data_IF_754412909845
#
_entry.id   IF_754412909845
#
_cell.length_a   1.000
_cell.length_b   1.000
_cell.length_c   1.000
_cell.angle_alpha   90.00
_cell.angle_beta   90.00
_cell.angle_gamma   90.00
#
_symmetry.space_group_name_H-M   'P 1'
#
loop_
_entity.id
_entity.type
_entity.pdbx_description
1 polymer ?
#
# COMPACT_ATOMS: atom_id res chain seq x y z
N UNK A 1 11.39 -10.56 18.88
CA UNK A 1 12.12 -11.20 17.61
C UNK A 1 13.40 -10.37 17.20
N UNK A 2 14.83 -10.90 17.53
CA UNK A 2 15.95 -10.25 17.59
C UNK A 2 16.25 -9.10 18.55
N UNK A 3 17.24 -8.48 18.56
CA UNK A 3 18.32 -7.15 19.10
C UNK A 3 18.86 -7.22 18.09
N UNK A 4 19.07 -5.71 18.56
CA UNK A 4 20.33 -4.70 17.61
C UNK A 4 20.80 -3.94 18.91
N UNK A 5 22.02 -4.09 18.70
CA UNK A 5 23.15 -3.68 20.18
C UNK A 5 24.32 -2.78 19.18
N UNK A 6 25.13 -2.03 19.86
CA UNK A 6 26.18 -1.39 19.41
C UNK A 6 26.84 -0.66 20.64
N UNK A 7 27.90 -1.29 20.45
CA UNK A 7 28.84 -0.44 21.47
C UNK A 7 30.03 0.40 21.09
N UNK A 8 30.16 1.57 21.14
CA UNK A 8 31.22 2.69 20.82
C UNK A 8 32.32 2.20 21.79
N UNK A 9 33.46 3.08 21.63
CA UNK A 9 34.48 3.13 23.01
C UNK A 9 35.77 3.98 22.33
N UNK A 10 36.07 5.37 23.18
CA UNK A 10 37.09 6.05 22.43
C UNK A 10 38.23 5.94 24.01
N UNK A 11 39.26 5.16 24.17
CA UNK A 11 40.24 4.29 25.19
C UNK A 11 40.55 5.62 25.43
N UNK A 12 41.42 7.06 24.48
CA UNK A 12 42.35 7.76 24.81
C UNK A 12 41.24 8.90 25.48
N UNK A 13 40.09 8.98 25.18
CA UNK A 13 38.86 9.88 25.67
C UNK A 13 38.68 9.53 27.61
N UNK A 14 39.03 8.11 27.66
CA UNK A 14 38.12 7.50 27.68
C UNK A 14 36.24 7.70 28.34
N UNK A 15 36.02 7.15 26.88
CA UNK A 15 34.49 7.29 26.56
C UNK A 15 33.84 6.68 26.14
N UNK A 16 32.92 5.63 26.25
CA UNK A 16 32.44 4.63 26.14
C UNK A 16 30.38 4.51 25.94
N UNK A 17 30.05 4.44 25.28
CA UNK A 17 28.57 4.12 25.30
C UNK A 17 28.57 2.91 24.56
N UNK A 18 26.61 2.23 24.78
CA UNK A 18 26.06 1.00 24.59
C UNK A 18 24.91 1.84 24.77
N UNK A 19 24.20 1.04 23.53
CA UNK A 19 22.78 1.39 22.94
C UNK A 19 22.70 -0.33 22.54
N UNK A 20 21.18 -0.43 23.02
CA UNK A 20 20.59 -2.01 22.35
C UNK A 20 18.98 -1.35 22.15
N UNK A 21 18.73 -1.91 21.78
CA UNK A 21 16.95 -2.35 20.58
C UNK A 21 16.71 -3.43 20.99
N UNK A 22 14.90 -3.42 21.28
CA UNK A 22 14.14 -4.65 21.33
C UNK A 22 13.70 -5.10 20.00
N UNK A 23 14.53 -4.61 18.64
CA UNK A 23 13.59 -4.95 17.60
C UNK A 23 15.04 -4.85 16.81
N UNK A 24 14.62 -6.44 15.92
CA UNK A 24 15.53 -6.57 15.18
C UNK A 24 16.01 -5.72 13.58
N UNK A 25 16.84 -5.43 13.32
CA UNK A 25 16.77 -4.61 12.01
C UNK A 25 17.06 -3.09 12.27
N UNK A 26 17.43 -2.60 13.51
CA UNK A 26 17.56 -1.83 13.88
C UNK A 26 18.54 -0.94 14.40
N UNK A 27 19.15 -1.62 13.79
CA UNK A 27 21.29 -1.14 13.92
C UNK A 27 21.47 0.89 13.17
N UNK A 28 21.09 0.73 12.30
CA UNK A 28 21.07 2.45 12.16
C UNK A 28 20.52 3.13 13.19
N UNK A 29 19.92 2.64 14.47
CA UNK A 29 18.46 3.55 15.27
C UNK A 29 19.81 3.23 16.40
N UNK A 30 20.41 1.90 16.81
CA UNK A 30 20.81 2.29 18.12
C UNK A 30 22.84 2.61 17.64
N UNK A 31 23.05 2.67 16.36
CA UNK A 31 24.44 3.33 15.92
C UNK A 31 24.17 4.94 15.79
N UNK A 32 23.07 5.64 15.57
CA UNK A 32 22.92 7.02 15.52
C UNK A 32 22.41 7.45 16.85
N UNK A 33 22.42 6.62 17.57
CA UNK A 33 21.90 7.37 19.48
C UNK A 33 23.36 7.12 20.09
N UNK A 34 24.68 5.98 19.45
CA UNK A 34 25.66 5.87 20.30
C UNK A 34 26.33 6.82 19.35
N UNK A 35 26.24 7.17 18.32
CA UNK A 35 27.13 8.21 17.68
C UNK A 35 27.00 9.78 18.46
N UNK A 36 25.53 10.10 18.47
CA UNK A 36 25.32 11.43 18.97
C UNK A 36 25.35 11.40 20.53
N UNK A 37 25.44 10.46 21.16
CA UNK A 37 25.58 10.51 22.79
C UNK A 37 27.49 10.77 22.94
N UNK A 38 28.10 9.60 21.46
CA UNK A 38 29.42 10.29 21.99
C UNK A 38 30.12 11.27 21.89
N UNK A 39 29.51 12.25 20.60
CA UNK A 39 29.84 13.90 20.75
C UNK A 39 29.28 14.27 21.75
N UNK A 40 28.20 14.14 21.93
CA UNK A 40 27.93 14.77 23.66
C UNK A 40 28.73 14.89 24.45
N UNK A 41 29.19 13.80 24.88
CA UNK A 41 30.15 13.33 25.64
C UNK A 41 31.98 13.99 25.29
N UNK A 42 32.03 13.93 24.24
CA UNK A 42 33.27 14.65 23.15
C UNK A 42 33.02 16.06 23.80
N UNK A 43 32.24 16.85 23.16
CA UNK A 43 31.90 18.35 23.44
C UNK A 43 31.80 18.82 24.62
N UNK A 44 31.20 17.75 25.55
CA UNK A 44 31.39 18.23 27.06
C UNK A 44 32.31 18.06 28.44
N UNK A 45 33.52 17.09 27.51
CA UNK A 45 34.59 16.91 27.90
C UNK A 45 35.40 17.94 27.83
N UNK A 46 35.70 18.59 26.15
CA UNK A 46 36.20 19.55 25.56
C UNK A 46 35.54 20.99 25.75
N UNK A 47 34.79 20.79 26.35
CA UNK A 47 33.87 22.43 26.75
C UNK A 47 33.45 23.15 25.78
N UNK A 48 32.98 22.60 24.94
CA UNK A 48 32.31 23.37 23.49
C UNK A 48 30.88 22.99 23.72
N UNK A 49 30.32 23.69 22.90
CA UNK A 49 28.90 23.57 22.96
C UNK A 49 28.44 22.32 22.03
N UNK A 50 27.27 22.04 22.89
CA UNK A 50 26.44 20.89 22.52
C UNK A 50 25.92 20.34 21.83
N UNK A 51 26.31 19.96 20.81
CA UNK A 51 25.34 19.47 19.12
C UNK A 51 24.43 19.59 19.08
N UNK A 52 23.69 20.19 18.19
CA UNK A 52 22.46 20.29 18.26
C UNK A 52 21.99 18.27 17.24
N UNK A 53 20.84 18.35 17.71
CA UNK A 53 20.29 17.16 17.11
C UNK A 53 19.43 17.75 15.43
N UNK A 54 19.86 16.99 14.55
CA UNK A 54 19.14 17.36 13.07
C UNK A 54 17.58 16.36 13.43
N UNK A 55 16.93 17.41 13.27
CA UNK A 55 15.35 16.89 13.04
C UNK A 55 14.77 16.42 11.89
N UNK A 56 13.96 15.65 11.75
CA UNK A 56 13.32 15.98 10.43
C UNK A 56 11.98 14.99 10.60
N UNK A 57 11.02 15.89 9.22
CA UNK A 57 9.58 15.91 9.09
C UNK A 57 9.09 15.19 7.50
N UNK A 58 7.82 15.01 7.48
CA UNK A 58 7.36 14.37 6.20
C UNK A 58 7.69 15.11 4.97
N UNK A 59 7.81 14.58 4.01
CA UNK A 59 8.19 15.49 2.67
C UNK A 59 6.63 15.99 2.25
N UNK A 60 6.56 17.60 2.55
CA UNK A 60 5.85 18.09 1.62
C UNK A 60 4.73 17.44 0.53
N UNK A 61 3.82 17.01 -0.11
CA UNK A 61 3.50 16.30 -0.68
C UNK A 61 3.25 16.92 -2.47
N UNK A 62 3.67 18.09 -2.51
CA UNK A 62 4.28 18.45 -3.74
C UNK A 62 5.99 18.34 -4.32
N UNK A 63 6.61 18.33 -3.45
CA UNK A 63 7.99 17.61 -3.41
C UNK A 63 7.69 16.01 -3.57
N UNK A 64 6.69 14.83 -2.90
CA UNK A 64 6.63 14.00 -2.74
C UNK A 64 6.02 13.17 -4.20
N UNK A 65 5.45 13.89 -4.94
CA UNK A 65 4.94 13.62 -6.66
C UNK A 65 6.49 13.76 -7.13
N UNK A 66 7.10 14.77 -6.92
CA UNK A 66 8.04 14.68 -7.86
C UNK A 66 8.97 13.41 -7.47
N UNK A 67 9.21 12.80 -6.56
CA UNK A 67 10.13 11.74 -6.24
C UNK A 67 8.98 10.45 -6.69
N UNK A 68 8.00 10.29 -6.29
CA UNK A 68 7.02 9.05 -6.77
C UNK A 68 7.55 8.47 -7.78
N UNK A 69 8.35 7.18 -8.26
CA UNK A 69 8.83 6.66 -9.76
C UNK A 69 9.40 5.45 -9.25
N UNK A 70 9.93 4.69 -10.60
CA UNK A 70 11.26 3.84 -10.70
C UNK A 70 11.82 4.19 -11.21
N UNK A 71 13.26 3.93 -10.57
CA UNK A 71 14.90 4.38 -11.09
C UNK A 71 15.54 3.19 -11.40
N UNK A 72 16.48 3.37 -12.34
CA UNK A 72 17.63 2.19 -12.66
C UNK A 72 18.68 3.33 -12.71
N UNK A 73 19.71 2.44 -11.79
CA UNK A 73 21.14 2.84 -11.49
C UNK A 73 21.94 3.17 -13.13
N UNK A 74 22.38 4.97 -13.43
CA UNK A 74 22.95 5.19 -14.58
C UNK A 74 24.04 4.53 -14.99
N UNK A 75 25.31 3.60 -14.05
CA UNK A 75 26.50 2.67 -14.23
C UNK A 75 25.62 1.54 -13.85
N UNK A 76 24.76 1.23 -13.57
CA UNK A 76 24.79 -0.17 -13.39
C UNK A 76 23.16 -0.92 -13.83
N UNK A 77 23.18 -1.88 -12.70
CA UNK A 77 21.48 -2.40 -12.79
C UNK A 77 21.00 -2.92 -11.71
N UNK A 78 20.87 -2.09 -10.46
CA UNK A 78 20.19 -1.48 -9.52
C UNK A 78 19.20 -1.07 -9.72
N UNK A 79 18.18 -0.95 -8.90
CA UNK A 79 16.82 -0.29 -9.48
C UNK A 79 16.53 -0.02 -7.76
N UNK A 80 15.86 1.80 -7.88
CA UNK A 80 15.15 2.57 -6.69
C UNK A 80 13.41 2.53 -6.91
N UNK A 81 12.51 1.95 -5.93
CA UNK A 81 11.15 2.17 -6.49
C UNK A 81 11.13 3.64 -4.97
N UNK A 82 10.28 4.55 -5.25
CA UNK A 82 10.20 5.31 -4.45
C UNK A 82 8.17 5.54 -4.48
N UNK A 83 7.75 5.50 -3.47
CA UNK A 83 6.24 5.46 -3.13
C UNK A 83 5.84 6.07 -2.20
N UNK A 84 4.40 6.70 -2.16
CA UNK A 84 3.97 7.38 -1.20
C UNK A 84 3.25 6.24 -0.64
N UNK A 85 2.80 6.18 0.39
CA UNK A 85 1.90 5.25 1.01
C UNK A 85 1.10 6.20 2.77
N UNK A 86 -0.24 6.79 2.94
CA UNK A 86 -0.44 7.59 3.51
C UNK A 86 0.14 8.85 4.41
N UNK A 87 0.64 9.34 3.20
CA UNK A 87 1.28 10.52 3.71
C UNK A 87 2.74 10.27 3.75
N UNK A 88 3.13 9.23 3.83
CA UNK A 88 4.41 8.80 3.77
C UNK A 88 5.08 8.44 2.75
N UNK A 89 6.56 8.96 2.34
CA UNK A 89 7.47 8.24 1.59
C UNK A 89 8.44 7.36 1.75
N UNK A 90 8.54 6.30 0.96
CA UNK A 90 9.05 5.44 1.01
C UNK A 90 9.93 4.90 -0.17
N UNK A 91 11.30 4.74 0.15
CA UNK A 91 12.19 4.50 -0.97
C UNK A 91 12.78 2.94 -0.80
N UNK A 92 12.35 1.69 -1.93
CA UNK A 92 12.64 0.34 -1.39
C UNK A 92 14.20 0.56 -2.07
N UNK A 93 14.97 -0.14 -1.76
CA UNK A 93 16.55 -0.39 -2.17
C UNK A 93 16.72 -1.79 -2.00
N UNK A 94 17.28 -2.73 -2.46
CA UNK A 94 17.39 -4.12 -2.44
C UNK A 94 16.19 -4.63 -1.93
N UNK A 95 16.70 -5.17 -0.85
CA UNK A 95 15.37 -6.02 -0.34
C UNK A 95 14.92 -5.10 1.17
N UNK A 96 15.44 -4.24 1.20
CA UNK A 96 14.62 -3.32 2.27
C UNK A 96 13.80 -1.89 1.94
N UNK A 97 12.55 -1.09 2.66
CA UNK A 97 11.98 -0.39 2.33
C UNK A 97 12.73 0.74 3.40
N UNK A 98 12.84 1.79 3.39
CA UNK A 98 12.83 2.83 3.68
C UNK A 98 11.83 3.81 3.90
N UNK A 99 11.71 4.91 4.74
CA UNK A 99 11.07 6.21 4.94
C UNK A 99 11.57 7.50 4.13
N UNK A 100 11.22 7.99 3.78
CA UNK A 100 12.40 9.07 3.26
C UNK A 100 12.08 10.43 4.36
N UNK A 101 12.42 11.27 4.88
CA UNK A 101 11.62 12.51 5.59
C UNK A 101 12.79 13.51 4.97
N UNK A 102 12.09 14.71 5.25
CA UNK A 102 12.88 16.28 4.82
C UNK A 102 13.32 16.84 6.58
N UNK A 103 14.70 16.96 6.17
CA UNK A 103 15.16 17.43 7.12
C UNK A 103 14.52 19.00 7.96
N UNK A 104 14.48 19.41 8.77
CA UNK A 104 13.54 20.27 9.64
C UNK A 104 13.66 21.95 8.95
N UNK A 105 15.83 21.97 8.80
CA UNK A 105 16.36 23.33 8.79
C UNK A 105 16.22 23.97 6.93
N UNK A 106 16.92 22.69 6.41
CA UNK A 106 17.32 22.76 5.07
C UNK A 106 16.09 22.11 3.86
N UNK A 107 15.50 21.85 4.69
CA UNK A 107 14.81 20.32 3.53
C UNK A 107 15.15 19.24 2.89
N UNK A 108 16.51 19.11 2.94
CA UNK A 108 17.29 17.77 2.83
C UNK A 108 16.05 16.78 2.77
N UNK A 109 16.40 15.72 1.66
CA UNK A 109 15.79 14.29 1.79
C UNK A 109 16.55 13.50 2.03
N UNK A 110 16.24 12.92 3.69
CA UNK A 110 17.29 11.45 3.83
C UNK A 110 16.27 10.68 4.14
N UNK A 111 16.33 9.51 4.18
CA UNK A 111 16.67 8.07 4.61
C UNK A 111 16.56 8.49 6.37
N UNK A 112 15.56 8.37 7.21
CA UNK A 112 15.12 8.26 8.53
C UNK A 112 14.42 7.93 8.48
N UNK A 113 13.85 6.18 9.27
CA UNK A 113 13.00 5.40 10.04
C UNK A 113 13.70 4.53 11.08
N UNK A 114 13.34 3.73 11.43
CA UNK A 114 13.71 2.23 12.25
C UNK A 114 14.44 1.51 12.01
N UNK A 115 14.86 1.56 10.23
CA UNK A 115 16.08 0.19 9.44
C UNK A 115 16.71 1.35 8.90
N UNK A 116 17.02 2.35 9.35
CA UNK A 116 18.33 3.43 8.33
C UNK A 116 18.23 4.92 8.41
N UNK A 117 19.49 5.21 9.06
CA UNK A 117 19.22 6.91 8.25
C UNK A 117 20.18 7.64 7.68
N UNK A 118 20.52 8.56 7.31
CA UNK A 118 21.32 9.31 7.07
C UNK A 118 21.79 9.53 4.78
N UNK A 119 20.97 8.15 4.54
CA UNK A 119 21.29 8.42 3.01
C UNK A 119 20.18 9.32 2.34
N UNK A 120 21.48 10.17 1.85
CA UNK A 120 20.41 11.46 1.35
C UNK A 120 20.14 11.23 0.07
N UNK A 121 18.48 11.75 -0.49
CA UNK A 121 18.10 11.40 -1.90
C UNK A 121 18.27 12.92 -2.29
N UNK A 122 18.29 13.54 -3.53
CA UNK A 122 18.55 14.88 -4.05
C UNK A 122 17.61 14.24 -5.39
N UNK A 123 16.60 14.68 -5.70
CA UNK A 123 16.25 14.99 -6.86
C UNK A 123 17.19 15.91 -7.89
N UNK A 124 16.75 14.76 -9.11
CA UNK A 124 17.53 15.69 -10.76
C UNK A 124 16.60 15.80 -11.97
N UNK A 125 17.07 16.77 -12.79
CA UNK A 125 16.19 17.02 -13.86
C UNK A 125 15.40 15.93 -14.39
N UNK A 126 16.19 14.79 -14.87
CA UNK A 126 15.10 13.05 -14.72
C UNK A 126 16.02 11.94 -14.17
N UNK A 127 15.91 12.40 -13.12
CA UNK A 127 16.26 11.08 -12.07
C UNK A 127 16.38 11.63 -10.24
N UNK A 128 16.93 10.62 -9.47
CA UNK A 128 17.81 10.96 -8.28
C UNK A 128 19.47 10.91 -8.19
N UNK A 129 19.61 11.35 -7.04
CA UNK A 129 21.23 10.61 -6.54
C UNK A 129 20.40 10.26 -5.14
N UNK A 130 21.22 8.95 -4.79
CA UNK A 130 20.60 8.21 -3.80
C UNK A 130 22.21 7.65 -3.22
N UNK A 131 22.73 9.00 -2.07
CA UNK A 131 23.98 8.97 -1.62
C UNK A 131 24.67 9.63 -2.95
N UNK A 132 25.91 8.76 -3.09
CA UNK A 132 26.67 9.04 -4.20
C UNK A 132 26.94 8.53 -5.55
N UNK A 133 25.30 7.55 -5.58
CA UNK A 133 25.15 7.07 -6.72
C UNK A 133 24.34 7.74 -7.45
N UNK A 134 23.89 7.59 -8.75
CA UNK A 134 23.20 8.65 -9.75
C UNK A 134 21.95 7.09 -10.76
N UNK A 135 20.51 7.84 -10.17
CA UNK A 135 19.45 6.84 -10.93
C UNK A 135 19.22 7.89 -11.67
N UNK A 136 18.61 7.00 -12.98
CA UNK A 136 17.71 7.70 -14.21
C UNK A 136 16.26 7.71 -14.24
N UNK A 137 15.47 8.37 -14.03
CA UNK A 137 13.81 7.85 -13.90
C UNK A 137 13.18 6.84 -14.95
N UNK A 138 12.68 6.05 -14.55
CA UNK A 138 12.01 4.93 -16.06
C UNK A 138 10.39 5.51 -16.30
N UNK A 139 10.46 5.65 -17.45
CA UNK A 139 8.93 5.96 -17.91
C UNK A 139 8.07 5.18 -16.93
N UNK A 140 6.87 4.87 -16.96
CA UNK A 140 5.54 4.47 -16.26
C UNK A 140 5.73 3.39 -17.45
N UNK A 141 5.65 1.99 -16.99
CA UNK A 141 5.15 1.02 -17.66
C UNK A 141 3.51 0.35 -17.02
N UNK A 142 2.92 -0.07 -18.12
CA UNK A 142 1.78 -0.94 -17.53
C UNK A 142 2.04 -2.49 -16.82
N UNK A 143 1.36 -2.52 -15.39
CA UNK A 143 2.03 -3.62 -15.35
C UNK A 143 1.95 -5.14 -16.33
N UNK A 144 3.06 -6.16 -16.10
CA UNK A 144 3.14 -7.12 -17.08
C UNK A 144 1.98 -7.71 -17.06
N UNK A 145 2.00 -8.69 -17.69
CA UNK A 145 0.74 -9.95 -17.57
C UNK A 145 1.15 -10.82 -16.99
N UNK A 146 0.61 -11.51 -15.85
CA UNK A 146 1.46 -12.32 -15.21
C UNK A 146 1.15 -13.23 -15.35
N UNK A 147 1.81 -14.24 -15.91
CA UNK A 147 1.96 -15.48 -16.75
C UNK A 147 0.91 -16.55 -15.85
N UNK A 148 0.36 -17.30 -16.84
CA UNK A 148 -0.53 -18.37 -16.01
C UNK A 148 -0.11 -19.35 -14.78
N UNK A 149 1.13 -19.98 -15.12
CA UNK A 149 0.97 -20.48 -14.39
C UNK A 149 1.99 -19.87 -12.87
N UNK A 150 2.56 -18.83 -12.62
CA UNK A 150 2.20 -18.13 -11.20
C UNK A 150 1.10 -17.64 -10.64
N UNK A 151 -0.18 -17.38 -11.74
CA UNK A 151 -0.78 -17.13 -10.71
C UNK A 151 -1.69 -18.24 -9.57
N UNK A 152 -1.66 -19.44 -9.58
CA UNK A 152 -1.60 -19.89 -8.65
C UNK A 152 -0.70 -19.61 -7.13
N UNK A 153 0.59 -18.92 -7.53
CA UNK A 153 1.48 -19.42 -6.56
C UNK A 153 1.12 -17.77 -5.75
N UNK A 154 0.65 -16.71 -6.27
CA UNK A 154 0.59 -15.25 -5.51
C UNK A 154 -0.35 -15.55 -4.44
N UNK A 155 -0.21 -15.05 -3.33
CA UNK A 155 -0.98 -14.89 -2.54
C UNK A 155 -0.11 -14.94 -1.05
N UNK A 156 -0.83 -15.18 -0.11
CA UNK A 156 -0.48 -14.85 1.37
C UNK A 156 -0.27 -16.43 1.90
N UNK A 157 1.14 -16.97 2.79
CA UNK A 157 0.87 -18.14 2.88
C UNK A 157 1.82 -18.00 4.51
N UNK A 158 1.27 -18.28 5.94
CA UNK A 158 1.66 -18.98 6.90
C UNK A 158 0.97 -18.39 7.70
N UNK A 159 1.09 -17.64 9.06
CA UNK A 159 0.66 -16.79 10.40
C UNK A 159 0.19 -15.87 10.47
N UNK A 160 -0.55 -15.43 10.98
CA UNK A 160 -1.08 -14.17 11.52
C UNK A 160 0.28 -12.88 11.70
N UNK A 161 1.13 -13.84 12.61
CA UNK A 161 2.34 -13.18 12.97
C UNK A 161 3.59 -13.55 12.35
N UNK A 162 3.94 -14.08 11.46
CA UNK A 162 4.43 -14.32 10.31
C UNK A 162 4.00 -14.89 8.74
N UNK A 163 3.47 -13.67 7.94
CA UNK A 163 3.22 -14.17 7.09
C UNK A 163 3.95 -13.66 5.50
N UNK A 164 4.27 -14.76 5.00
CA UNK A 164 4.78 -15.14 3.94
C UNK A 164 3.47 -14.20 2.70
N UNK A 165 4.31 -13.27 1.86
CA UNK A 165 3.81 -12.92 0.85
C UNK A 165 4.27 -12.94 -0.41
N UNK A 166 3.56 -14.08 -1.25
CA UNK A 166 4.24 -14.11 -3.40
C UNK A 166 3.54 -13.24 -4.25
N UNK A 167 4.20 -11.99 -4.60
CA UNK A 167 3.32 -10.94 -5.42
C UNK A 167 4.17 -10.85 -6.28
N UNK A 168 3.49 -10.60 -7.60
CA UNK A 168 4.46 -10.04 -9.41
C UNK A 168 4.41 -8.84 -9.25
N UNK A 169 5.93 -8.29 -9.04
CA UNK A 169 6.32 -7.00 -9.66
C UNK A 169 7.38 -6.87 -11.07
N UNK A 170 6.64 -6.00 -11.63
CA UNK A 170 7.74 -6.03 -13.01
C UNK A 170 7.86 -7.29 -13.76
N UNK A 171 7.48 -8.22 -14.03
CA UNK A 171 7.54 -9.59 -14.49
C UNK A 171 8.52 -10.54 -13.63
N UNK A 172 8.66 -10.08 -12.02
CA UNK A 172 8.82 -11.22 -11.65
C UNK A 172 8.35 -11.52 -10.53
N UNK A 173 8.37 -12.42 -9.85
CA UNK A 173 8.21 -13.26 -8.79
C UNK A 173 8.70 -12.16 -7.10
N UNK A 174 7.79 -11.81 -6.20
CA UNK A 174 8.53 -11.56 -5.07
C UNK A 174 8.18 -11.79 -3.94
N UNK A 175 8.93 -12.13 -2.85
CA UNK A 175 9.11 -12.27 -1.40
C UNK A 175 8.61 -11.51 -1.06
N UNK A 176 7.72 -11.36 0.12
CA UNK A 176 7.82 -10.25 1.31
C UNK A 176 7.79 -11.16 2.32
N UNK A 177 9.13 -11.19 3.19
CA UNK A 177 9.32 -12.03 4.27
C UNK A 177 9.92 -11.33 5.67
N UNK A 178 9.27 -12.32 6.72
CA UNK A 178 9.70 -11.25 8.25
C UNK A 178 9.07 -10.11 7.89
N UNK A 179 7.90 -9.27 6.97
CA UNK A 179 7.76 -8.16 7.48
C UNK A 179 8.41 -6.93 6.56
N UNK A 180 9.49 -7.25 5.95
CA UNK A 180 10.43 -6.16 5.69
C UNK A 180 11.46 -6.35 4.43
N UNK A 181 11.64 -7.86 4.47
CA UNK A 181 12.32 -8.26 3.29
C UNK A 181 11.61 -8.71 2.34
N UNK A 182 12.10 -7.84 1.15
CA UNK A 182 10.92 -7.59 -0.16
C UNK A 182 12.23 -8.51 -1.64
N UNK A 183 12.21 -9.60 -1.02
CA UNK A 183 12.99 -10.76 -2.44
C UNK A 183 12.61 -10.73 -3.89
N UNK A 184 13.36 -10.50 -4.46
CA UNK A 184 13.40 -10.49 -6.33
C UNK A 184 13.47 -12.16 -5.85
N UNK A 185 12.61 -13.00 -7.08
CA UNK A 185 13.12 -14.50 -7.23
C UNK A 185 13.49 -14.82 -8.60
N UNK A 186 14.02 -16.02 -8.57
CA UNK A 186 14.61 -16.50 -10.24
C UNK A 186 13.74 -17.54 -10.07
N UNK A 187 13.28 -18.13 -11.06
CA UNK A 187 12.29 -19.01 -11.78
C UNK A 187 13.34 -19.94 -11.69
N UNK A 188 12.96 -20.72 -11.16
CA UNK A 188 14.15 -22.65 -11.51
C UNK A 188 13.35 -23.54 -12.44
N UNK A 189 12.08 -23.62 -11.99
CA UNK A 189 11.08 -24.09 -12.67
C UNK A 189 9.95 -23.68 -11.85
N UNK A 190 8.97 -24.05 -12.43
CA UNK A 190 7.16 -24.04 -12.62
C UNK A 190 6.57 -24.23 -10.48
N UNK A 191 7.58 -24.74 -10.02
CA UNK A 191 7.67 -24.90 -8.84
C UNK A 191 8.41 -24.43 -7.62
N UNK A 192 10.37 -24.18 -7.96
CA UNK A 192 10.89 -23.71 -7.22
C UNK A 192 11.73 -22.51 -7.88
N UNK A 193 11.72 -21.22 -7.01
CA UNK A 193 12.62 -20.32 -6.87
C UNK A 193 13.41 -19.84 -6.16
N UNK A 194 14.79 -19.30 -6.80
CA UNK A 194 15.67 -19.25 -6.22
C UNK A 194 15.54 -17.55 -5.13
N UNK A 195 16.17 -17.92 -4.22
CA UNK A 195 16.09 -16.38 -3.30
C UNK A 195 17.63 -15.63 -4.16
N UNK A 196 17.98 -14.60 -4.09
CA UNK A 196 19.43 -13.49 -4.85
C UNK A 196 19.93 -14.21 -4.05
N UNK A 197 21.52 -13.59 -4.44
CA UNK A 197 22.77 -14.30 -4.23
C UNK A 197 22.98 -13.05 -2.72
N UNK A 198 22.28 -12.59 -1.82
CA UNK A 198 22.08 -11.77 -1.00
C UNK A 198 21.37 -11.60 -0.05
N UNK A 199 21.47 -11.28 1.26
CA UNK A 199 20.18 -11.02 2.22
C UNK A 199 20.17 -12.71 3.34
N UNK A 200 19.40 -12.26 4.00
CA UNK A 200 19.61 -12.89 4.91
C UNK A 200 18.92 -15.29 4.31
N UNK A 201 18.45 -14.93 3.28
CA UNK A 201 17.65 -15.76 2.59
C UNK A 201 18.67 -17.00 1.36
N UNK A 202 20.06 -15.88 1.51
CA UNK A 202 20.50 -16.60 0.29
C UNK A 202 21.38 -17.72 0.20
N UNK A 203 20.92 -18.27 -0.82
CA UNK A 203 21.23 -19.59 -1.23
C UNK A 203 19.90 -20.40 -1.20
N UNK A 204 19.33 -19.75 -0.66
CA UNK A 204 17.82 -20.66 -0.52
C UNK A 204 16.63 -20.91 -1.54
N UNK A 205 15.84 -21.72 -1.52
CA UNK A 205 14.95 -21.66 -2.26
C UNK A 205 13.77 -21.40 -1.62
N UNK A 206 12.46 -21.23 -2.66
CA UNK A 206 11.31 -21.08 -2.20
C UNK A 206 10.63 -22.45 -2.92
N UNK A 207 10.04 -23.54 -2.88
CA UNK A 207 9.41 -24.91 -3.04
C UNK A 207 7.99 -24.76 -3.02
N UNK A 208 6.91 -24.66 -3.66
CA UNK A 208 5.73 -24.77 -3.80
C UNK A 208 5.40 -25.71 -4.37
N UNK A 209 4.24 -26.42 -3.19
CA UNK A 209 3.48 -27.97 -3.71
C UNK A 209 1.63 -27.04 -4.04
N UNK A 210 0.87 -27.90 -5.10
CA UNK A 210 0.02 -27.12 -5.66
C UNK A 210 -0.98 -28.33 -5.45
N UNK A 211 -2.22 -27.97 -5.38
CA UNK A 211 -3.77 -29.16 -5.84
C UNK A 211 -3.59 -29.17 -7.05
N UNK A 212 -4.80 -29.85 -7.74
CA UNK A 212 -4.70 -30.35 -9.04
C UNK A 212 -5.29 -28.95 -10.10
N UNK A 213 -5.58 -27.84 -9.46
CA UNK A 213 -5.93 -26.61 -10.17
C UNK A 213 -4.99 -25.89 -10.56
N UNK A 214 -3.68 -26.45 -10.22
CA UNK A 214 -2.49 -25.36 -9.94
C UNK A 214 -2.49 -24.23 -9.13
N UNK A 215 -2.93 -24.23 -8.04
CA UNK A 215 -2.87 -23.72 -6.79
C UNK A 215 -1.86 -24.34 -5.78
N UNK A 216 -1.32 -23.70 -5.70
CA UNK A 216 -0.34 -23.49 -4.10
C UNK A 216 -0.98 -23.79 -3.14
N UNK A 217 -0.79 -24.69 -2.49
CA UNK A 217 -1.47 -25.08 -0.76
C UNK A 217 -0.37 -24.67 0.33
N UNK A 218 0.71 -24.96 -0.01
CA UNK A 218 1.58 -24.47 0.59
C UNK A 218 3.34 -24.03 0.17
N UNK A 219 4.10 -23.26 0.59
CA UNK A 219 5.74 -23.39 0.37
C UNK A 219 6.65 -23.38 1.84
N UNK A 220 7.46 -23.88 0.94
CA UNK A 220 8.69 -24.41 1.64
C UNK A 220 9.61 -22.73 1.35
N UNK A 221 10.16 -22.51 2.66
CA UNK A 221 11.25 -21.55 2.46
C UNK A 221 12.09 -21.69 3.96
N UNK A 222 13.43 -22.25 3.44
CA UNK A 222 14.53 -22.07 4.02
C UNK A 222 14.47 -23.47 5.43
N UNK A 223 13.20 -24.69 4.84
CA UNK A 223 12.95 -25.51 5.72
C UNK A 223 11.56 -25.40 6.66
N UNK A 224 11.24 -24.02 6.68
CA UNK A 224 9.71 -24.10 7.17
C UNK A 224 8.50 -23.75 6.22
N UNK A 225 7.60 -24.66 6.62
CA UNK A 225 6.75 -24.86 5.63
C UNK A 225 6.01 -23.68 6.00
N UNK A 226 4.88 -22.69 5.20
CA UNK A 226 3.97 -21.83 4.96
C UNK A 226 2.68 -21.97 4.54
N UNK A 227 1.75 -22.81 5.42
CA UNK A 227 0.47 -22.66 4.80
C UNK A 227 -0.30 -21.47 3.51
N UNK A 228 -0.90 -21.94 2.63
CA UNK A 228 -1.54 -21.07 2.21
C UNK A 228 -2.92 -20.16 2.71
N UNK A 229 -2.72 -19.13 2.97
CA UNK A 229 -4.24 -18.07 3.71
C UNK A 229 -5.19 -18.15 3.20
N UNK A 230 -6.04 -18.37 3.53
CA UNK A 230 -7.69 -18.04 3.04
C UNK A 230 -7.91 -16.24 3.29
N UNK A 231 -7.18 -15.52 2.21
CA UNK A 231 -7.29 -13.94 2.42
C UNK A 231 -9.06 -13.80 1.15
N UNK A 232 -9.78 -13.22 1.69
CA UNK A 232 -10.63 -13.16 1.01
C UNK A 232 -11.64 -14.09 0.14
N UNK A 233 -12.09 -13.57 -0.79
CA UNK A 233 -12.88 -14.34 -1.88
C UNK A 233 -12.12 -14.48 -3.21
N UNK A 234 -12.41 -15.62 -3.76
CA UNK A 234 -11.87 -16.18 -4.98
C UNK A 234 -12.28 -15.18 -6.28
N UNK A 235 -11.02 -15.45 -6.73
CA UNK A 235 -11.74 -14.54 -8.37
C UNK A 235 -12.84 -13.36 -8.67
N UNK A 236 -11.99 -12.55 -8.13
CA UNK A 236 -13.45 -10.84 -8.05
C UNK A 236 -14.70 -11.34 -7.42
N UNK A 237 -15.19 -12.57 -6.78
CA UNK A 237 -16.37 -12.75 -6.67
C UNK A 237 -16.31 -11.89 -4.94
N UNK A 238 -17.51 -11.01 -4.97
CA UNK A 238 -17.53 -10.27 -3.07
C UNK A 238 -18.08 -11.26 -2.58
N UNK A 239 -17.70 -11.23 -1.26
CA UNK A 239 -17.93 -11.25 0.12
C UNK A 239 -18.96 -11.39 0.17
N UNK A 240 -20.15 -12.56 0.35
CA UNK A 240 -21.85 -12.14 1.11
C UNK A 240 -22.34 -12.13 2.19
N UNK A 241 -23.37 -11.92 2.63
CA UNK A 241 -23.68 -12.02 3.80
C UNK A 241 -25.14 -12.90 3.66
N UNK A 242 -25.74 -13.60 4.77
CA UNK A 242 -27.18 -13.75 4.67
C UNK A 242 -28.29 -12.84 5.15
N UNK A 243 -28.72 -11.89 4.32
CA UNK A 243 -29.58 -11.15 4.52
C UNK A 243 -30.74 -11.02 6.08
N UNK A 244 -30.78 -10.69 7.04
CA UNK A 244 -31.20 -10.72 8.08
C UNK A 244 -33.16 -10.33 8.11
N UNK A 245 -33.57 -10.18 6.48
CA UNK A 245 -34.85 -10.28 6.21
C UNK A 245 -34.79 -10.54 4.03
N UNK A 246 -35.85 -11.34 3.71
CA UNK A 246 -35.99 -11.35 2.08
C UNK A 246 -36.04 -9.99 1.80
N UNK A 247 -34.73 -9.93 1.02
CA UNK A 247 -34.85 -8.94 0.14
C UNK A 247 -35.95 -7.77 -0.77
N UNK A 248 -37.07 -8.30 -1.01
CA UNK A 248 -38.20 -8.32 -1.25
C UNK A 248 -38.83 -7.06 -0.08
N UNK A 249 -39.27 -7.85 0.66
CA UNK A 249 -39.43 -7.25 2.23
C UNK A 249 -38.83 -5.83 2.60
N UNK A 250 -37.48 -5.92 2.36
CA UNK A 250 -36.40 -4.68 2.64
C UNK A 250 -36.99 -3.87 1.65
N UNK A 251 -37.20 -3.97 0.06
CA UNK A 251 -37.26 -3.06 -0.80
C UNK A 251 -38.26 -2.12 -0.63
N UNK A 252 -39.40 -3.00 -0.48
CA UNK A 252 -40.95 -2.87 0.03
C UNK A 252 -41.20 -1.61 1.21
N UNK A 253 -40.57 -2.13 1.91
CA UNK A 253 -40.02 -1.42 3.36
C UNK A 253 -39.16 0.33 3.11
N UNK A 254 -37.93 0.01 2.30
CA UNK A 254 -37.04 0.82 2.13
C UNK A 254 -37.86 1.90 1.10
N UNK A 255 -38.43 1.72 0.09
CA UNK A 255 -39.52 2.76 -0.88
C UNK A 255 -40.43 3.16 -0.29
N UNK A 256 -41.06 2.05 0.81
CA UNK A 256 -42.64 3.26 1.53
C UNK A 256 -41.40 4.36 2.93
N UNK A 257 -40.31 4.51 2.77
CA UNK A 257 -39.29 5.68 3.92
C UNK A 257 -39.06 6.41 3.24
N UNK A 258 -38.90 7.66 3.99
CA UNK A 258 -38.43 8.78 3.79
C UNK A 258 -37.01 8.89 3.55
N UNK A 259 -35.94 9.16 3.18
CA UNK A 259 -34.48 10.41 3.84
C UNK A 259 -35.06 11.07 5.15
N UNK A 260 -34.14 11.21 6.33
CA UNK A 260 -34.54 12.21 6.89
C UNK A 260 -34.03 13.49 6.51
N UNK A 261 -34.43 14.11 7.28
CA UNK A 261 -34.08 15.93 6.57
C UNK A 261 -33.15 16.15 6.81
N UNK A 262 -32.09 16.73 6.21
CA UNK A 262 -30.70 17.09 6.24
C UNK A 262 -30.93 18.53 5.76
N UNK A 263 -30.67 19.40 6.88
CA UNK A 263 -30.71 21.21 6.96
C UNK A 263 -29.09 21.43 6.83
N UNK A 264 -29.31 22.41 5.34
CA UNK A 264 -28.30 23.29 4.65
C UNK A 264 -28.76 23.66 3.25
N UNK A 265 -27.36 23.94 3.53
CA UNK A 265 -27.80 24.80 2.23
C UNK A 265 -26.98 24.07 0.97
N UNK A 266 -27.72 23.37 0.38
CA UNK A 266 -26.76 22.74 -0.80
C UNK A 266 -27.29 23.28 -2.53
N UNK A 267 -26.01 22.49 -2.86
CA UNK A 267 -26.22 23.21 -4.14
C UNK A 267 -27.01 21.81 -4.91
N UNK A 268 -27.63 22.52 -6.10
CA UNK A 268 -28.86 21.71 -7.08
C UNK A 268 -28.40 21.15 -7.96
N UNK A 269 -29.09 19.89 -7.44
CA UNK A 269 -28.58 18.78 -8.08
C UNK A 269 -28.16 18.14 -9.67
N UNK A 270 -27.12 18.15 -9.80
CA UNK A 270 -26.45 17.92 -11.26
C UNK A 270 -25.93 16.50 -11.00
N UNK A 271 -26.81 15.51 -11.55
CA UNK A 271 -26.05 14.06 -11.65
C UNK A 271 -25.20 14.30 -13.36
N UNK A 272 -24.12 14.10 -13.74
CA UNK A 272 -24.11 13.41 -14.94
C UNK A 272 -23.41 11.44 -14.48
N UNK A 273 -23.42 11.31 -15.63
CA UNK A 273 -23.06 9.93 -15.94
C UNK A 273 -21.40 10.66 -16.28
N UNK A 274 -20.65 9.51 -15.87
CA UNK A 274 -19.12 9.45 -15.76
C UNK A 274 -18.53 8.51 -17.34
N UNK A 275 -18.78 8.83 -18.04
CA UNK A 275 -18.90 7.56 -19.35
C UNK A 275 -19.14 8.69 -20.33
N UNK A 276 -20.07 10.07 -19.85
CA UNK A 276 -20.44 10.91 -21.00
C UNK A 276 -19.21 12.24 -20.59
N UNK A 277 -18.65 12.09 -19.57
CA UNK A 277 -17.39 12.95 -19.04
C UNK A 277 -15.63 12.34 -20.05
N UNK A 278 -15.86 11.08 -19.57
CA UNK A 278 -14.45 10.53 -20.19
C UNK A 278 -14.60 8.59 -20.76
N UNK A 279 -14.71 8.54 -21.30
CA UNK A 279 -15.49 7.08 -22.11
C UNK A 279 -14.51 6.24 -21.85
N UNK A 280 -13.27 6.38 -21.40
CA UNK A 280 -12.13 5.41 -20.80
C UNK A 280 -12.33 5.00 -19.54
N UNK A 281 -13.32 5.69 -18.91
CA UNK A 281 -13.54 5.19 -17.42
C UNK A 281 -14.21 3.71 -17.42
N UNK A 282 -13.72 2.64 -16.89
CA UNK A 282 -14.33 1.48 -16.96
C UNK A 282 -15.59 1.30 -15.37
N UNK A 283 -16.34 0.34 -15.64
CA UNK A 283 -17.88 0.29 -14.65
C UNK A 283 -18.07 -1.19 -14.67
N UNK A 284 -17.68 -1.52 -13.21
CA UNK A 284 -18.12 -2.89 -12.78
C UNK A 284 -19.32 -2.93 -12.16
N UNK A 285 -20.54 -2.13 -12.00
CA UNK A 285 -21.34 -1.90 -10.64
C UNK A 285 -21.76 -2.47 -10.40
N UNK A 286 -21.41 -3.14 -9.11
CA UNK A 286 -21.81 -4.35 -8.36
C UNK A 286 -22.78 -4.36 -7.67
N UNK A 287 -24.05 -3.38 -7.71
CA UNK A 287 -25.33 -3.77 -7.30
C UNK A 287 -25.93 -2.80 -8.02
N UNK A 288 -25.84 -3.66 -9.36
CA UNK A 288 -26.29 -3.88 -11.20
C UNK A 288 -26.35 -4.85 -11.25
N UNK A 289 -25.65 -6.00 -10.61
CA UNK A 289 -25.35 -7.11 -10.85
C UNK A 289 -25.68 -7.76 -8.82
N UNK A 290 -25.65 -9.19 -9.24
CA UNK A 290 -25.94 -10.38 -7.97
C UNK A 290 -24.40 -10.37 -7.51
N UNK A 291 -23.02 -9.73 -8.07
CA UNK A 291 -21.88 -9.93 -7.84
C UNK A 291 -21.63 -8.48 -6.65
N UNK A 292 -22.22 -8.73 -5.81
CA UNK A 292 -22.22 -8.00 -4.38
C UNK A 292 -22.61 -8.81 -3.13
N UNK A 293 -22.28 -8.18 -2.07
CA UNK A 293 -22.28 -8.87 -1.04
C UNK A 293 -23.86 -9.11 -0.22
N UNK A 294 -24.91 -8.68 -0.73
CA UNK A 294 -26.16 -9.51 -0.56
C UNK A 294 -26.93 -10.33 -1.28
N UNK A 295 -25.59 -10.47 -2.50
CA UNK A 295 -26.45 -11.50 -3.44
C UNK A 295 -27.54 -10.76 -4.54
N UNK A 296 -28.04 -9.62 -4.38
CA UNK A 296 -29.36 -9.22 -5.24
C UNK A 296 -29.00 -7.99 -5.96
N UNK A 297 -30.27 -7.84 -6.84
CA UNK A 297 -29.87 -6.45 -7.46
C UNK A 297 -30.83 -5.41 -7.14
N UNK A 298 -30.17 -3.90 -7.16
CA UNK A 298 -30.65 -3.00 -6.49
C UNK A 298 -30.60 -2.21 -7.44
N UNK A 299 -29.97 -1.76 -8.45
CA UNK A 299 -30.04 -0.90 -9.47
C UNK A 299 -30.48 -1.47 -10.78
N UNK A 300 -31.21 -0.57 -11.56
CA UNK A 300 -32.04 -0.93 -12.79
C UNK A 300 -30.90 -0.94 -14.14
N UNK A 301 -29.60 -0.05 -13.69
CA UNK A 301 -28.85 -0.24 -15.11
C UNK A 301 -27.05 0.00 -14.18
N UNK A 302 -26.52 -0.67 -15.07
CA UNK A 302 -24.84 -0.35 -15.08
C UNK A 302 -24.04 1.14 -15.29
N UNK A 303 -24.64 2.04 -14.63
CA UNK A 303 -24.34 3.45 -15.00
C UNK A 303 -23.57 4.02 -13.47
N UNK A 304 -22.90 4.98 -13.61
CA UNK A 304 -22.15 5.66 -12.54
C UNK A 304 -22.65 6.89 -12.83
N UNK A 305 -23.14 7.64 -11.79
CA UNK A 305 -23.62 8.91 -11.69
C UNK A 305 -23.24 9.81 -10.92
N UNK A 306 -22.59 10.95 -10.40
CA UNK A 306 -21.64 11.75 -9.54
C UNK A 306 -22.40 13.44 -10.03
N UNK A 307 -22.22 13.63 -8.63
CA UNK A 307 -21.98 15.21 -8.56
C UNK A 307 -21.35 15.85 -9.50
N UNK A 308 -21.62 16.95 -10.74
CA UNK A 308 -20.50 17.41 -11.96
C UNK A 308 -19.44 17.45 -10.93
N UNK A 309 -19.17 18.26 -9.93
CA UNK A 309 -18.04 18.66 -9.36
C UNK A 309 -17.44 17.53 -9.21
N UNK A 310 -17.98 16.61 -8.53
CA UNK A 310 -17.36 15.69 -8.23
C UNK A 310 -16.84 14.72 -9.49
N UNK A 311 -17.72 14.62 -10.39
CA UNK A 311 -17.63 13.47 -11.54
C UNK A 311 -16.27 14.51 -12.56
N UNK A 312 -16.63 15.28 -12.14
CA UNK A 312 -14.82 16.23 -13.18
C UNK A 312 -13.52 15.75 -12.12
N UNK A 313 -13.86 15.94 -10.78
CA UNK A 313 -12.86 15.42 -10.27
C UNK A 313 -12.38 13.71 -10.34
N UNK A 314 -12.67 12.92 -10.31
CA UNK A 314 -12.77 11.64 -10.46
C UNK A 314 -12.13 11.67 -12.36
N UNK A 315 -13.00 12.74 -13.50
CA UNK A 315 -12.43 12.23 -14.54
C UNK A 315 -10.63 13.19 -15.14
N UNK A 316 -10.06 13.63 -13.87
CA UNK A 316 -9.24 14.26 -13.44
C UNK A 316 -8.21 12.76 -12.88
N UNK A 317 -8.32 12.39 -11.92
CA UNK A 317 -7.88 11.46 -11.43
C UNK A 317 -7.82 10.55 -12.55
N UNK A 318 -8.77 9.93 -13.28
CA UNK A 318 -8.48 8.89 -14.10
C UNK A 318 -7.35 9.42 -15.33
N UNK A 319 -7.30 10.40 -15.75
CA UNK A 319 -6.45 11.21 -16.32
C UNK A 319 -4.90 11.09 -16.47
N UNK A 320 -4.91 11.60 -14.33
CA UNK A 320 -3.58 11.84 -14.58
C UNK A 320 -3.09 9.87 -14.04
N UNK A 321 -3.67 9.15 -14.31
CA UNK A 321 -3.52 7.79 -14.00
C UNK A 321 -3.31 6.83 -15.35
N UNK A 322 -3.56 7.54 -16.36
CA UNK A 322 -3.24 7.14 -17.96
C UNK A 322 -1.48 7.46 -18.86
N UNK A 323 -0.89 8.21 -18.04
CA UNK A 323 0.72 8.31 -17.83
C UNK A 323 1.17 6.97 -17.59
N UNK A 324 0.58 6.20 -16.25
CA UNK A 324 0.89 4.69 -15.75
C UNK A 324 0.45 3.66 -16.55
N UNK A 325 -0.14 4.10 -17.37
CA UNK A 325 -0.88 2.84 -18.09
C UNK A 325 -2.38 2.21 -17.16
N UNK A 326 -2.75 3.00 -16.46
CA UNK A 326 -3.66 2.87 -15.84
C UNK A 326 -5.12 3.57 -16.03
N UNK A 327 -6.04 3.08 -15.46
CA UNK A 327 -7.46 3.59 -15.65
C UNK A 327 -8.37 3.09 -14.32
N UNK A 328 -9.69 3.88 -14.12
CA UNK A 328 -9.90 3.63 -13.06
C UNK A 328 -11.53 2.69 -13.05
N UNK A 329 -11.49 1.49 -12.87
CA UNK A 329 -13.21 0.48 -12.56
C UNK A 329 -13.78 1.34 -11.50
N UNK A 330 -15.47 1.58 -12.05
CA UNK A 330 -15.61 1.80 -10.87
C UNK A 330 -17.38 0.91 -10.81
N UNK A 331 -17.23 0.54 -8.89
CA UNK A 331 -17.77 -0.57 -8.62
C UNK A 331 -19.43 0.49 -7.88
N UNK A 332 -18.99 1.57 -7.51
CA UNK A 332 -20.54 2.20 -6.97
C UNK A 332 -19.84 3.53 -7.35
N UNK A 333 -21.42 4.78 -7.59
CA UNK A 333 -21.33 5.89 -7.80
C UNK A 333 -22.49 6.54 -6.53
N UNK A 334 -23.18 7.47 -7.19
CA UNK A 334 -24.72 7.63 -6.77
C UNK A 334 -25.29 6.65 -6.32
N UNK A 335 -26.15 6.15 -5.25
CA UNK A 335 -26.62 5.19 -4.49
C UNK A 335 -28.04 5.94 -4.41
N UNK A 336 -29.64 5.74 -4.44
CA UNK A 336 -30.18 5.96 -3.88
C UNK A 336 -30.64 5.62 -2.32
N UNK A 337 -31.13 6.79 -1.69
CA UNK A 337 -31.12 6.27 0.06
C UNK A 337 -31.94 5.63 0.37
N UNK A 338 -32.92 4.76 -0.64
CA UNK A 338 -33.69 3.38 -0.37
C UNK A 338 -32.52 2.51 -0.22
N UNK A 339 -31.66 2.59 -1.18
CA UNK A 339 -30.70 1.29 -1.44
C UNK A 339 -29.65 1.15 -0.18
N UNK A 340 -29.32 2.20 0.10
CA UNK A 340 -28.62 2.21 1.52
C UNK A 340 -29.08 1.83 2.75
N UNK A 341 -30.76 2.30 3.00
CA UNK A 341 -31.32 1.28 3.91
C UNK A 341 -31.53 0.14 3.86
N UNK A 342 -31.37 -0.27 2.37
CA UNK A 342 -31.72 -1.99 1.97
C UNK A 342 -30.70 -2.30 3.18
N UNK A 343 -29.14 -1.68 2.83
CA UNK A 343 -28.13 -2.98 2.88
C UNK A 343 -28.13 -2.62 4.77
N UNK A 344 -28.86 -1.23 5.18
CA UNK A 344 -28.77 -1.27 6.61
C UNK A 344 -29.26 -2.40 7.04
N UNK A 345 -30.57 -2.37 6.39
CA UNK A 345 -31.53 -3.72 7.15
C UNK A 345 -31.16 -4.56 6.89
N UNK A 346 -30.44 -5.11 5.67
CA UNK A 346 -30.23 -6.56 5.26
C UNK A 346 -28.76 -6.60 6.37
N UNK A 347 -28.40 -6.01 6.60
CA UNK A 347 -26.99 -6.65 7.58
C UNK A 347 -26.83 -6.82 8.87
N UNK A 348 -26.63 -7.74 9.45
CA UNK A 348 -26.43 -8.84 10.93
C UNK A 348 -25.60 -7.14 11.51
N UNK A 349 -26.46 -6.87 13.18
CA UNK A 349 -25.58 -6.29 13.44
C UNK A 349 -23.68 -6.26 13.59
N UNK A 350 -23.62 -7.17 14.08
CA UNK A 350 -22.14 -7.92 13.99
C UNK A 350 -21.01 -6.80 12.63
N UNK A 351 -21.80 -6.93 11.47
CA UNK A 351 -21.71 -6.03 10.57
C UNK A 351 -21.95 -4.72 9.86
N UNK A 352 -22.55 -3.91 11.06
CA UNK A 352 -23.17 -2.47 10.50
C UNK A 352 -21.64 -1.70 10.22
N UNK A 353 -20.87 -1.90 11.22
CA UNK A 353 -19.93 -0.53 10.87
C UNK A 353 -19.16 -0.82 9.21
N UNK A 354 -19.63 -1.72 8.74
CA UNK A 354 -19.83 -1.91 7.10
C UNK A 354 -20.39 -0.99 6.37
N UNK A 355 -21.59 -1.24 6.77
CA UNK A 355 -22.36 -0.23 5.76
C UNK A 355 -23.07 1.26 6.53
N UNK A 356 -23.79 2.14 5.68
CA UNK A 356 -23.40 3.56 6.08
C UNK A 356 -24.90 3.28 7.12
N UNK A 357 -25.05 3.57 7.80
CA UNK A 357 -26.55 4.49 8.66
C UNK A 357 -27.39 5.17 7.65
N UNK A 358 -28.51 4.98 7.67
CA UNK A 358 -29.57 5.64 6.60
C UNK A 358 -30.12 6.64 7.78
N UNK A 359 -29.73 6.55 8.72
CA UNK A 359 -30.72 7.95 9.71
C UNK A 359 -29.43 9.30 9.37
N UNK A 360 -28.20 8.65 8.94
CA UNK A 360 -27.03 9.81 8.42
C UNK A 360 -26.98 10.31 6.96
N UNK A 361 -27.86 9.57 6.31
CA UNK A 361 -27.50 9.46 5.18
C UNK A 361 -25.65 8.64 4.53
N UNK A 362 -25.28 8.94 3.40
CA UNK A 362 -24.49 8.71 2.70
C UNK A 362 -23.44 9.33 1.48
N UNK A 363 -22.08 9.65 1.82
CA UNK A 363 -21.50 10.44 0.49
C UNK A 363 -21.94 10.07 -0.89
N UNK A 364 -22.40 8.70 -0.88
CA UNK A 364 -23.09 7.88 -2.09
C UNK A 364 -24.67 8.50 -2.54
N UNK A 365 -25.64 9.04 -1.16
CA UNK A 365 -26.40 9.40 -1.54
C UNK A 365 -26.67 10.67 -2.57
N UNK A 366 -25.67 11.57 -1.91
CA UNK A 366 -25.37 12.68 -2.13
C UNK A 366 -24.78 12.70 -3.60
N UNK A 367 -24.05 11.94 -4.16
CA UNK A 367 -23.05 11.83 -5.47
C UNK A 367 -22.02 12.09 -5.03
N UNK A 368 -21.61 12.16 -4.35
CA UNK A 368 -20.02 12.57 -3.93
C UNK A 368 -18.54 11.18 -4.00
N UNK A 369 -19.48 10.25 -3.56
CA UNK A 369 -18.19 9.23 -3.41
C UNK A 369 -18.58 8.26 -4.64
N UNK A 370 -17.23 7.84 -4.73
CA UNK A 370 -16.83 6.74 -6.15
C UNK A 370 -15.98 5.55 -5.08
#
# INVERSE_FOLDING_TARGET
YGFSTQLEALPERKLGVVAASALDGTNGVVQRLTDYALRLMIATQDGESLPTYRQTGPIPPERAQDLIGKYREVDGNRFTKITELNGKVFMQRGASRYELRAAADDGTITVDDEFGFGTKVTLKDNGITVGDTAFERLPYQPPADIPGHWRGLIGEYGWDHNTLYILEEDGKLYALIEWFYYYPLKEVNENVFDFPDYGLYHGEQLKFTRNAEGVATHVIAAEVQFERREVGTKDGETFKITPVKPIDQLRAAALAATPPPEPGQYREPELVELTTLDSTIKRDIRYASTNNFTGAVFYKQPKAFMQKPAAEAVVRANQSLKPRGLGLLIHDAYRPWHVTKMFWDATPDNLKDFVANPANGSRHNRGCAV
#
